data_IF_441340766184
#
_entry.id   IF_441340766184
#
_cell.length_a   1.000
_cell.length_b   1.000
_cell.length_c   1.000
_cell.angle_alpha   90.00
_cell.angle_beta   90.00
_cell.angle_gamma   90.00
#
_symmetry.space_group_name_H-M   'P 1'
#
loop_
_entity.id
_entity.type
_entity.pdbx_description
1 polymer ?
#
# COMPACT_ATOMS: atom_id res chain seq x y z
N UNK A 1 23.95 -25.59 -13.69
CA UNK A 1 22.77 -26.41 -13.29
C UNK A 1 21.16 -25.58 -13.40
N UNK A 2 21.30 -26.02 -14.39
CA UNK A 2 19.67 -25.70 -15.11
C UNK A 2 18.06 -26.20 -14.15
N UNK A 3 18.02 -25.58 -13.28
CA UNK A 3 16.85 -25.93 -12.56
C UNK A 3 15.71 -25.69 -13.30
N UNK A 4 14.84 -27.33 -13.96
CA UNK A 4 13.97 -27.23 -14.46
C UNK A 4 12.31 -26.43 -13.41
N UNK A 5 12.42 -26.01 -12.99
CA UNK A 5 10.87 -24.99 -12.81
C UNK A 5 9.72 -25.83 -13.30
N UNK A 6 9.08 -26.38 -12.62
CA UNK A 6 8.05 -27.31 -13.18
C UNK A 6 6.94 -26.05 -13.68
N UNK A 7 5.95 -26.96 -15.02
CA UNK A 7 5.13 -26.07 -15.40
C UNK A 7 4.31 -25.64 -13.96
N UNK A 8 4.15 -26.38 -13.17
CA UNK A 8 2.97 -26.13 -12.13
C UNK A 8 3.33 -24.88 -11.43
N UNK A 9 4.62 -24.48 -11.25
CA UNK A 9 5.47 -23.60 -10.38
C UNK A 9 5.43 -22.08 -10.78
N UNK A 10 4.46 -22.31 -12.54
CA UNK A 10 5.16 -21.14 -13.66
C UNK A 10 3.02 -20.68 -13.34
N UNK A 11 2.63 -21.29 -13.12
CA UNK A 11 1.13 -21.59 -13.24
C UNK A 11 0.50 -20.90 -11.88
N UNK A 12 1.33 -21.42 -11.00
CA UNK A 12 1.08 -20.59 -9.54
C UNK A 12 1.74 -19.14 -9.47
N UNK A 13 2.72 -19.36 -9.96
CA UNK A 13 2.94 -17.88 -10.00
C UNK A 13 2.10 -17.14 -10.52
N UNK A 14 2.12 -17.17 -12.20
CA UNK A 14 0.87 -16.25 -12.73
C UNK A 14 -0.60 -16.08 -11.98
N UNK A 15 -1.19 -17.47 -11.55
CA UNK A 15 -1.79 -17.64 -10.57
C UNK A 15 -2.15 -15.81 -9.23
N UNK A 16 -0.92 -16.22 -8.24
CA UNK A 16 -0.61 -15.49 -7.67
C UNK A 16 -0.44 -14.13 -8.24
N UNK A 17 0.76 -13.83 -9.39
CA UNK A 17 0.62 -12.37 -9.37
C UNK A 17 0.09 -11.78 -10.19
N UNK A 18 -0.78 -12.33 -11.56
CA UNK A 18 -1.59 -11.94 -12.34
C UNK A 18 -2.98 -12.45 -12.35
N UNK A 19 -3.51 -13.40 -11.27
CA UNK A 19 -4.69 -13.88 -11.36
C UNK A 19 -5.70 -13.59 -10.09
N UNK A 20 -4.49 -13.49 -8.97
CA UNK A 20 -5.62 -12.92 -7.70
C UNK A 20 -5.27 -11.64 -7.14
N UNK A 21 -6.07 -10.66 -7.30
CA UNK A 21 -6.44 -9.47 -7.35
C UNK A 21 -5.72 -9.43 -5.65
N UNK A 22 -4.52 -9.27 -5.04
CA UNK A 22 -4.37 -8.92 -3.82
C UNK A 22 -4.20 -7.57 -3.80
N UNK A 23 -5.20 -6.95 -3.30
CA UNK A 23 -5.39 -5.82 -2.84
C UNK A 23 -6.80 -5.16 -2.17
N UNK A 24 -6.84 -4.60 -1.54
CA UNK A 24 -7.84 -3.79 -0.85
C UNK A 24 -7.87 -2.22 -1.13
N UNK A 25 -9.40 -2.35 -1.37
CA UNK A 25 -9.87 -0.55 -1.65
C UNK A 25 -10.65 0.38 -1.16
N UNK A 26 -10.95 1.25 -0.62
CA UNK A 26 -11.58 2.39 -0.16
C UNK A 26 -12.79 3.00 -1.73
N UNK A 27 -13.71 2.32 -1.34
CA UNK A 27 -14.88 2.87 -2.74
C UNK A 27 -15.62 4.23 -1.55
N UNK A 28 -14.97 5.77 -2.13
CA UNK A 28 -15.40 6.79 -1.35
C UNK A 28 -17.16 6.92 -1.75
N UNK A 29 -17.74 6.87 -2.90
CA UNK A 29 -19.18 6.53 -2.65
C UNK A 29 -19.97 5.44 -1.88
N UNK A 30 -19.62 4.50 -1.49
CA UNK A 30 -19.93 3.71 -0.15
C UNK A 30 -19.41 3.92 1.01
N UNK A 31 -18.66 4.97 1.53
CA UNK A 31 -17.99 5.02 2.43
C UNK A 31 -17.15 3.72 2.67
N UNK A 32 -16.72 3.06 2.01
CA UNK A 32 -16.79 1.53 2.45
C UNK A 32 -15.18 1.02 1.95
N UNK A 33 -14.59 0.24 3.15
CA UNK A 33 -13.87 -0.16 2.61
C UNK A 33 -13.69 -2.26 2.19
N UNK A 34 -13.47 -2.37 0.86
CA UNK A 34 -13.59 -3.71 0.24
C UNK A 34 -12.09 -4.16 1.01
N UNK A 35 -12.21 -5.24 1.18
CA UNK A 35 -10.83 -6.32 1.60
C UNK A 35 -10.79 -7.61 0.74
N UNK A 36 -10.15 -7.33 -0.46
CA UNK A 36 -10.71 -8.59 -1.62
C UNK A 36 -10.05 -10.20 -1.06
N UNK A 37 -10.58 -11.28 -0.80
CA UNK A 37 -10.30 -12.21 -0.48
C UNK A 37 -8.68 -12.85 -0.61
N UNK A 38 -8.71 -13.01 -1.42
CA UNK A 38 -6.88 -13.12 -1.40
C UNK A 38 -6.23 -11.85 -0.71
N UNK A 39 -6.48 -10.91 -0.30
CA UNK A 39 -5.95 -10.42 0.39
C UNK A 39 -5.47 -11.13 1.87
N UNK A 40 -6.56 -11.68 1.95
CA UNK A 40 -6.22 -12.77 3.80
C UNK A 40 -5.35 -13.40 3.64
N UNK A 41 -4.69 -14.18 2.42
CA UNK A 41 -4.10 -15.52 2.28
C UNK A 41 -2.30 -15.29 3.50
N UNK A 42 -1.73 -14.00 3.62
CA UNK A 42 -0.69 -14.21 4.62
C UNK A 42 -1.35 -14.28 6.20
N UNK A 43 -2.15 -13.85 6.33
CA UNK A 43 -3.36 -14.26 8.18
C UNK A 43 -3.87 -15.89 7.67
N UNK A 44 -4.18 -16.65 6.90
CA UNK A 44 -4.55 -17.62 7.08
C UNK A 44 -4.00 -18.96 7.02
N UNK A 45 -2.36 -18.36 6.81
CA UNK A 45 -1.32 -19.63 7.52
C UNK A 45 -1.56 -20.04 8.69
N UNK A 46 -1.22 -21.20 9.28
CA UNK A 46 -1.83 -21.41 10.09
C UNK A 46 -0.37 -21.25 11.64
N UNK A 47 0.78 -20.32 10.95
CA UNK A 47 1.91 -19.91 12.04
C UNK A 47 1.29 -18.37 11.08
N UNK A 48 0.47 -17.38 11.02
CA UNK A 48 0.65 -16.33 11.46
C UNK A 48 1.21 -15.32 12.49
N UNK A 49 2.47 -14.73 12.42
CA UNK A 49 3.10 -14.09 13.44
C UNK A 49 2.05 -12.38 13.74
N UNK A 50 2.30 -12.52 14.62
CA UNK A 50 1.42 -10.67 15.12
C UNK A 50 2.12 -9.47 14.00
N UNK A 51 3.16 -10.02 13.75
CA UNK A 51 4.05 -8.82 12.65
C UNK A 51 2.97 -9.00 11.39
N UNK A 52 2.31 -10.41 11.22
CA UNK A 52 1.20 -10.81 10.02
C UNK A 52 0.25 -9.69 10.00
N UNK A 53 -0.30 -10.29 11.68
CA UNK A 53 -1.22 -9.22 11.92
C UNK A 53 -1.48 -7.52 11.65
N UNK A 54 -0.10 -7.38 12.52
CA UNK A 54 0.27 -5.87 12.48
C UNK A 54 0.25 -5.56 10.42
N UNK A 55 0.85 -5.87 9.82
CA UNK A 55 0.71 -5.42 8.87
C UNK A 55 -0.64 -5.91 7.34
N UNK A 56 -1.57 -6.61 8.68
CA UNK A 56 -2.75 -6.65 8.09
C UNK A 56 -3.55 -5.52 8.98
N UNK A 57 -3.25 -4.91 9.94
CA UNK A 57 -3.94 -3.72 10.53
C UNK A 57 -3.45 -2.42 9.98
N UNK A 58 -2.47 -2.41 9.33
CA UNK A 58 -1.72 -1.54 8.47
C UNK A 58 -2.58 -1.03 7.16
N UNK A 59 -2.84 -2.19 6.32
CA UNK A 59 -3.52 -2.57 5.07
C UNK A 59 -5.32 -1.63 5.36
N UNK A 60 -5.39 -2.44 6.60
CA UNK A 60 -7.15 -1.54 6.92
C UNK A 60 -7.40 -0.09 6.95
N UNK A 61 -5.93 0.23 7.75
CA UNK A 61 -5.78 1.43 8.05
C UNK A 61 -5.12 2.31 6.89
N UNK A 62 -4.94 1.99 6.07
CA UNK A 62 -4.26 2.60 4.82
C UNK A 62 -5.68 2.97 4.15
N UNK A 63 -6.43 1.86 3.78
CA UNK A 63 -7.63 2.11 3.36
C UNK A 63 -8.52 3.01 3.83
N UNK A 64 -8.87 2.85 5.40
CA UNK A 64 -9.80 4.10 5.99
C UNK A 64 -8.72 5.37 5.95
N UNK A 65 -7.44 5.81 5.88
CA UNK A 65 -6.85 7.01 5.46
C UNK A 65 -7.17 7.92 4.25
N UNK A 66 -7.70 6.76 3.38
CA UNK A 66 -8.49 8.04 1.94
C UNK A 66 -9.49 8.06 2.37
N UNK A 67 -10.21 7.88 3.18
CA UNK A 67 -11.41 8.52 3.69
C UNK A 67 -11.24 10.11 3.60
N UNK A 68 -10.11 10.09 4.68
CA UNK A 68 -9.82 11.35 5.05
C UNK A 68 -8.77 12.15 4.52
N UNK A 69 -7.92 11.67 3.40
CA UNK A 69 -6.48 12.62 2.89
C UNK A 69 -7.23 12.25 1.49
N UNK A 70 -7.52 13.74 1.10
CA UNK A 70 -7.62 13.69 -0.55
C UNK A 70 -7.16 14.77 -1.36
N UNK A 71 -7.09 14.72 -2.20
CA UNK A 71 -6.03 15.36 -3.63
C UNK A 71 -5.81 17.07 -2.83
N UNK A 72 -7.94 17.57 -2.96
CA UNK A 72 -7.77 18.70 -2.68
C UNK A 72 -7.92 19.13 -1.18
N UNK A 73 -7.91 18.38 -0.19
CA UNK A 73 -7.99 18.56 1.45
C UNK A 73 -5.96 18.81 1.33
N UNK A 74 -5.20 18.46 0.36
CA UNK A 74 -3.93 17.91 0.08
C UNK A 74 -3.30 19.61 0.04
N UNK A 75 -4.39 20.13 -1.33
CA UNK A 75 -4.36 21.90 -1.79
C UNK A 75 -4.45 22.51 -0.94
N UNK A 76 -5.74 22.48 -0.75
CA UNK A 76 -6.80 23.30 0.32
C UNK A 76 -6.42 24.21 1.51
N UNK A 77 -6.31 23.32 1.94
CA UNK A 77 -5.91 23.51 3.45
C UNK A 77 -4.31 23.56 4.12
N UNK A 78 -3.80 24.57 4.56
CA UNK A 78 -2.68 25.13 5.27
C UNK A 78 -2.13 24.26 6.17
N UNK A 79 -3.16 23.34 6.74
CA UNK A 79 -2.48 22.44 7.76
C UNK A 79 -2.00 21.20 6.75
N UNK A 80 -2.71 20.62 6.31
CA UNK A 80 -2.51 19.29 5.07
C UNK A 80 -1.63 19.77 3.95
N UNK A 81 -1.60 20.95 3.40
CA UNK A 81 -0.31 21.36 2.57
C UNK A 81 1.18 21.40 3.51
N UNK A 82 0.88 21.24 4.77
CA UNK A 82 2.13 21.18 5.35
C UNK A 82 2.44 20.05 5.54
N UNK A 83 1.76 18.89 6.16
CA UNK A 83 1.63 17.65 6.39
C UNK A 83 2.38 16.78 5.01
N UNK A 84 1.93 17.36 3.92
CA UNK A 84 1.81 16.52 2.42
C UNK A 84 3.69 16.93 2.02
N UNK A 85 4.14 18.39 2.55
CA UNK A 85 5.55 18.78 2.32
C UNK A 85 6.39 17.94 3.51
N UNK A 86 6.30 17.58 4.69
CA UNK A 86 7.09 17.14 5.55
C UNK A 86 7.04 15.58 4.95
N UNK A 87 5.87 14.91 4.23
CA UNK A 87 5.75 13.62 3.93
C UNK A 87 7.22 13.06 2.42
N UNK A 88 6.70 14.56 1.29
CA UNK A 88 7.52 14.47 0.62
C UNK A 88 9.23 14.54 0.90
N UNK A 89 9.36 15.50 1.79
CA UNK A 89 10.77 15.62 2.40
C UNK A 89 11.05 14.30 2.92
N UNK A 90 10.23 13.58 3.87
CA UNK A 90 10.72 12.14 4.34
C UNK A 90 10.53 11.32 3.14
N UNK A 91 10.40 11.06 2.29
CA UNK A 91 10.83 10.49 1.08
C UNK A 91 12.14 10.75 0.38
N UNK A 92 12.25 11.90 -0.13
CA UNK A 92 13.38 12.47 -0.51
C UNK A 92 14.52 12.22 0.37
N UNK A 93 14.32 12.51 1.80
CA UNK A 93 15.67 12.00 2.57
C UNK A 93 15.91 10.42 2.38
N UNK A 94 14.85 9.42 2.68
CA UNK A 94 14.65 8.23 2.38
C UNK A 94 15.54 7.72 1.36
N UNK A 95 14.94 8.29 -0.18
CA UNK A 95 15.58 7.37 -0.91
C UNK A 95 17.53 8.16 -1.24
N UNK A 96 17.62 9.50 -0.78
CA UNK A 96 18.94 10.12 -1.11
C UNK A 96 19.65 8.88 -0.14
N UNK A 97 19.12 8.31 1.11
CA UNK A 97 19.78 7.49 1.88
C UNK A 97 19.96 5.81 1.25
N UNK A 98 19.01 5.37 0.57
CA UNK A 98 19.04 3.93 -0.30
C UNK A 98 19.60 4.07 -1.51
N UNK A 99 19.62 5.17 -2.36
CA UNK A 99 20.49 5.66 -3.08
C UNK A 99 19.39 4.85 -4.30
N UNK A 100 18.15 5.12 -3.72
CA UNK A 100 16.66 4.69 -4.77
C UNK A 100 16.66 6.13 -6.50
N UNK A 101 16.57 5.53 -7.19
CA UNK A 101 16.74 6.87 -8.41
C UNK A 101 15.17 6.70 -8.72
N UNK A 102 13.72 5.96 -8.24
CA UNK A 102 12.60 6.16 -8.68
C UNK A 102 11.67 6.42 -7.77
N UNK A 103 12.21 7.47 -6.89
CA UNK A 103 11.56 7.92 -5.78
C UNK A 103 10.92 9.44 -6.17
N UNK A 104 9.42 8.89 -6.49
CA UNK A 104 8.48 10.25 -7.05
C UNK A 104 7.88 10.46 -6.23
N UNK A 105 7.48 10.68 -4.77
CA UNK A 105 7.02 10.99 -4.09
C UNK A 105 6.37 12.55 -4.17
N UNK A 106 5.00 13.46 -3.67
CA UNK A 106 4.64 14.53 -4.38
C UNK A 106 3.09 14.73 -4.30
N UNK A 107 2.47 16.14 -5.04
CA UNK A 107 0.93 16.11 -5.18
C UNK A 107 0.55 15.01 -5.94
N UNK A 108 1.22 14.14 -6.61
CA UNK A 108 0.73 13.00 -7.65
C UNK A 108 -0.01 11.86 -6.68
N UNK A 109 1.23 11.90 -5.79
CA UNK A 109 0.99 9.96 -4.93
C UNK A 109 0.64 10.22 -3.35
N UNK A 110 1.03 11.29 -2.88
CA UNK A 110 0.20 11.94 -1.59
C UNK A 110 -1.11 11.25 -1.33
N UNK A 111 -2.07 11.12 -2.21
CA UNK A 111 -3.07 10.15 -2.01
C UNK A 111 -2.85 8.74 -1.61
N UNK A 112 -1.78 7.71 -1.78
CA UNK A 112 -1.64 7.15 -1.50
C UNK A 112 -0.46 7.02 -0.13
N UNK A 113 0.49 7.73 -0.47
CA UNK A 113 1.77 8.16 0.38
C UNK A 113 1.41 7.74 2.32
N UNK A 114 0.69 9.25 2.11
CA UNK A 114 -0.12 9.83 3.35
C UNK A 114 -1.06 8.54 4.04
N UNK A 115 -1.58 7.70 3.43
CA UNK A 115 -2.22 6.66 3.58
C UNK A 115 -1.19 5.05 4.31
N UNK A 116 -0.15 5.55 3.94
CA UNK A 116 1.27 4.17 3.80
C UNK A 116 1.61 4.82 5.61
N UNK A 117 1.63 6.49 5.36
CA UNK A 117 2.12 6.50 6.90
C UNK A 117 1.41 6.60 7.74
N UNK A 118 0.04 7.31 7.91
CA UNK A 118 -0.54 7.74 8.68
C UNK A 118 -1.67 6.69 9.37
N UNK A 119 -1.71 5.03 8.29
CA UNK A 119 -2.27 3.80 8.77
C UNK A 119 -1.83 3.02 9.52
#
# INVERSE_FOLDING_TARGET
FRSSKSPKDHVLKERITEGLAYNAFFYRNLNAVFLLAPSFFPLMRENSSETTMLGYGALIAHEIFHSFITPDLATGSPVFRRERDCIDDHFKESCRRWAEGSCHSGLQTVYEDAPDLEG
#
